data_IF_073172561318
#
_entry.id   IF_073172561318
#
_cell.length_a   1.000
_cell.length_b   1.000
_cell.length_c   1.000
_cell.angle_alpha   90.00
_cell.angle_beta   90.00
_cell.angle_gamma   90.00
#
_symmetry.space_group_name_H-M   'P 1'
#
loop_
_entity.id
_entity.type
_entity.pdbx_description
1 polymer ?
#
# COMPACT_ATOMS: atom_id res chain seq x y z
N UNK A 1 -20.62 -9.37 -46.51
CA UNK A 1 -20.49 -10.47 -45.62
C UNK A 1 -19.36 -11.01 -44.81
N UNK A 2 -18.97 -10.87 -43.88
CA UNK A 2 -17.55 -10.26 -43.16
C UNK A 2 -16.72 -12.16 -43.48
N UNK A 3 -15.66 -12.17 -43.79
CA UNK A 3 -14.82 -13.08 -43.61
C UNK A 3 -14.41 -13.96 -42.71
N UNK A 4 -14.55 -15.27 -42.35
CA UNK A 4 -14.20 -15.97 -41.00
C UNK A 4 -13.17 -15.63 -40.35
N UNK A 5 -11.90 -15.35 -41.31
CA UNK A 5 -10.55 -14.43 -40.65
C UNK A 5 -10.66 -13.30 -40.45
N UNK A 6 -11.22 -12.31 -40.97
CA UNK A 6 -11.48 -11.42 -41.09
C UNK A 6 -12.14 -11.00 -39.45
N UNK A 7 -13.11 -11.68 -39.34
CA UNK A 7 -13.88 -11.94 -37.73
C UNK A 7 -12.81 -12.36 -37.25
N UNK A 8 -11.73 -13.20 -37.12
CA UNK A 8 -11.09 -14.00 -36.38
C UNK A 8 -9.70 -12.54 -36.02
N UNK A 9 -9.33 -11.91 -36.74
CA UNK A 9 -8.30 -10.76 -36.52
C UNK A 9 -9.18 -9.69 -36.42
N UNK A 10 -10.26 -9.33 -35.98
CA UNK A 10 -10.62 -8.23 -35.76
C UNK A 10 -11.27 -8.79 -33.70
N UNK A 11 -11.29 -9.72 -33.78
CA UNK A 11 -11.59 -10.59 -32.73
C UNK A 11 -9.92 -10.61 -31.59
N UNK A 12 -8.80 -10.91 -32.41
CA UNK A 12 -7.43 -10.98 -31.65
C UNK A 12 -7.47 -9.40 -31.21
N UNK A 13 -7.38 -8.30 -32.24
CA UNK A 13 -7.16 -7.16 -31.96
C UNK A 13 -8.03 -6.45 -30.90
N UNK A 14 -9.33 -6.73 -31.14
CA UNK A 14 -10.14 -6.39 -29.87
C UNK A 14 -9.29 -7.06 -28.44
N UNK A 15 -9.74 -8.11 -28.29
CA UNK A 15 -9.03 -8.78 -27.07
C UNK A 15 -7.67 -7.98 -26.61
N UNK A 16 -6.81 -7.71 -27.68
CA UNK A 16 -5.48 -7.21 -27.38
C UNK A 16 -5.55 -6.38 -26.86
N UNK A 17 -6.28 -5.00 -27.46
CA UNK A 17 -7.13 -3.77 -27.14
C UNK A 17 -7.16 -3.85 -25.81
N UNK A 18 -8.15 -4.66 -25.29
CA UNK A 18 -8.63 -4.92 -24.10
C UNK A 18 -7.69 -5.28 -22.97
N UNK A 19 -6.85 -5.97 -23.10
CA UNK A 19 -6.06 -5.97 -22.32
C UNK A 19 -4.86 -5.36 -22.16
N UNK A 20 -4.55 -4.43 -23.08
CA UNK A 20 -3.79 -3.17 -23.03
C UNK A 20 -4.23 -2.44 -22.10
N UNK A 21 -5.25 -2.82 -21.75
CA UNK A 21 -6.26 -1.59 -21.21
C UNK A 21 -5.94 -1.69 -19.83
N UNK A 22 -6.45 -2.80 -19.58
CA UNK A 22 -6.81 -3.53 -18.63
C UNK A 22 -4.97 -3.56 -17.79
N UNK A 23 -4.23 -3.78 -17.97
CA UNK A 23 -2.52 -4.03 -17.87
C UNK A 23 -2.54 -2.15 -17.40
N UNK A 24 -2.81 -1.29 -17.99
CA UNK A 24 -2.32 0.53 -18.07
C UNK A 24 -3.07 0.72 -17.13
N UNK A 25 -4.18 -0.05 -16.69
CA UNK A 25 -5.14 0.82 -15.35
C UNK A 25 -4.75 0.08 -13.79
N UNK A 26 -3.61 -0.85 -13.76
CA UNK A 26 -3.50 -2.06 -12.94
C UNK A 26 -2.70 -0.96 -11.56
N UNK A 27 -3.70 -0.07 -10.63
CA UNK A 27 -3.40 0.54 -9.44
C UNK A 27 -1.85 0.06 -9.22
N UNK A 28 -1.23 0.85 -8.56
CA UNK A 28 0.35 0.72 -8.30
C UNK A 28 -0.01 0.57 -6.43
N UNK A 29 0.80 -0.88 -5.48
CA UNK A 29 0.48 -0.76 -4.22
C UNK A 29 2.14 -0.73 -4.04
N UNK A 30 2.41 0.66 -3.28
CA UNK A 30 3.76 0.39 -2.31
C UNK A 30 4.03 0.14 -0.85
N UNK A 31 4.67 -0.73 -0.34
CA UNK A 31 4.66 -1.14 0.75
C UNK A 31 5.45 -0.59 1.73
N UNK A 32 5.76 -0.28 2.49
CA UNK A 32 6.38 0.26 3.92
C UNK A 32 6.31 -0.59 5.15
N UNK A 33 6.91 -1.06 5.24
CA UNK A 33 7.25 -1.97 6.26
C UNK A 33 7.68 -0.80 7.74
N UNK A 34 7.09 -0.39 8.53
CA UNK A 34 7.06 0.27 9.72
C UNK A 34 7.51 -0.10 11.27
N UNK A 35 8.64 0.46 12.11
CA UNK A 35 8.99 -0.41 13.31
C UNK A 35 7.81 -0.21 14.42
N UNK A 36 6.67 1.19 14.13
CA UNK A 36 6.02 1.35 15.05
C UNK A 36 4.40 1.49 14.32
N UNK A 37 3.19 0.49 14.19
CA UNK A 37 2.44 1.08 13.63
C UNK A 37 1.27 2.22 14.21
N UNK A 38 1.29 1.91 15.55
CA UNK A 38 0.73 3.26 15.88
C UNK A 38 1.13 4.71 15.62
N UNK A 39 2.14 4.80 15.80
CA UNK A 39 3.23 5.96 15.66
C UNK A 39 2.81 6.63 14.04
N UNK A 40 3.13 5.41 13.00
CA UNK A 40 2.84 5.80 11.96
C UNK A 40 1.90 6.19 11.33
N UNK A 41 0.86 5.45 12.18
CA UNK A 41 -0.39 6.00 11.90
C UNK A 41 -0.70 7.86 11.71
N UNK A 42 -0.20 8.23 13.02
CA UNK A 42 -0.43 9.76 13.52
C UNK A 42 0.48 9.93 12.34
N UNK A 43 1.65 10.10 11.50
CA UNK A 43 2.34 10.15 10.73
C UNK A 43 1.60 10.48 10.01
N UNK A 44 1.40 9.53 9.15
CA UNK A 44 0.60 9.45 7.73
C UNK A 44 -0.67 10.36 7.92
N UNK A 45 -1.85 10.00 8.58
CA UNK A 45 -2.91 10.84 8.43
C UNK A 45 -2.92 11.96 9.22
N UNK A 46 -1.87 12.56 10.12
CA UNK A 46 -1.77 13.83 10.24
C UNK A 46 -1.14 14.72 10.19
N UNK A 47 0.25 14.50 10.00
CA UNK A 47 1.09 14.87 9.16
C UNK A 47 1.19 15.10 7.45
N UNK A 48 1.42 14.08 7.18
CA UNK A 48 0.86 14.11 5.93
C UNK A 48 -0.54 14.21 4.76
N UNK A 49 -1.28 14.18 6.05
CA UNK A 49 -2.72 14.48 5.75
C UNK A 49 -3.38 13.59 4.44
N UNK A 50 -2.90 11.69 4.93
CA UNK A 50 -3.03 11.25 3.55
C UNK A 50 -4.40 10.63 3.87
N UNK A 51 -5.43 10.24 2.79
CA UNK A 51 -6.46 9.74 2.95
C UNK A 51 -6.43 8.08 3.06
N UNK A 52 -7.58 7.81 4.43
CA UNK A 52 -6.99 6.64 4.78
C UNK A 52 -8.48 5.79 3.39
N UNK A 53 -7.96 4.60 2.75
CA UNK A 53 -8.17 4.09 1.58
C UNK A 53 -8.95 2.62 2.67
N UNK A 54 -9.87 2.21 1.82
CA UNK A 54 -10.35 1.19 2.25
C UNK A 54 -8.87 -0.04 1.60
N UNK A 55 -9.01 -1.04 2.21
CA UNK A 55 -7.90 -2.52 1.83
C UNK A 55 -8.35 -3.21 0.56
N UNK A 56 -7.51 -3.05 -0.43
CA UNK A 56 -8.12 -3.20 -1.44
C UNK A 56 -8.06 -4.95 -1.47
N UNK A 57 -9.35 -5.13 -1.03
CA UNK A 57 -10.21 -6.91 -0.52
C UNK A 57 -9.66 -7.60 -1.92
N UNK A 58 -9.42 -7.73 -2.26
CA UNK A 58 -9.28 -8.57 -3.81
C UNK A 58 -7.84 -9.66 -4.30
N UNK A 59 -6.92 -9.00 -3.77
CA UNK A 59 -5.81 -9.70 -4.04
C UNK A 59 -5.22 -11.04 -3.33
N UNK A 60 -5.20 -11.13 -1.88
CA UNK A 60 -4.75 -11.59 -0.81
C UNK A 60 -5.17 -12.79 -0.19
N UNK A 61 -6.66 -12.66 -0.08
CA UNK A 61 -7.48 -13.31 0.92
C UNK A 61 -8.35 -14.03 0.77
N UNK A 62 -8.63 -14.38 -0.89
CA UNK A 62 -9.18 -15.41 -0.95
C UNK A 62 -8.98 -17.32 -1.56
N UNK A 63 -7.99 -17.33 -1.45
CA UNK A 63 -7.53 -18.79 -1.67
C UNK A 63 -7.65 -19.62 -0.17
N UNK A 64 -7.52 -18.81 0.57
CA UNK A 64 -8.01 -19.73 1.72
C UNK A 64 -9.29 -19.31 2.76
N UNK A 65 -9.93 -18.25 2.42
CA UNK A 65 -11.80 -18.24 2.49
C UNK A 65 -12.36 -18.91 2.07
N UNK A 66 -11.85 -19.74 0.71
CA UNK A 66 -12.74 -20.71 0.31
C UNK A 66 -12.90 -21.93 0.37
N UNK A 67 -11.62 -22.67 1.18
CA UNK A 67 -11.44 -23.82 1.54
C UNK A 67 -11.85 -24.07 2.77
N UNK A 68 -12.30 -23.26 3.69
CA UNK A 68 -12.60 -23.40 5.12
C UNK A 68 -14.09 -23.38 4.76
N UNK A 69 -14.80 -22.91 4.02
CA UNK A 69 -15.99 -22.87 3.67
C UNK A 69 -16.73 -24.42 3.56
N UNK A 70 -15.96 -25.12 3.14
CA UNK A 70 -16.88 -26.84 2.59
C UNK A 70 -16.95 -27.71 3.93
N UNK A 71 -16.11 -26.68 5.25
CA UNK A 71 -16.18 -27.56 6.82
C UNK A 71 -18.10 -27.39 6.96
N UNK A 72 -18.68 -28.51 7.34
CA UNK A 72 -19.36 -28.79 8.43
C UNK A 72 -19.82 -28.27 9.61
N UNK A 73 -20.86 -27.36 9.46
CA UNK A 73 -22.19 -27.89 10.26
C UNK A 73 -23.55 -26.43 9.84
N UNK A 74 -24.39 -27.32 10.38
CA UNK A 74 -25.81 -26.57 9.86
C UNK A 74 -25.92 -25.75 10.95
N UNK A 75 -27.02 -24.41 10.75
CA UNK A 75 -27.27 -23.56 11.58
C UNK A 75 -27.02 -22.30 11.80
N UNK A 76 -27.97 -21.29 11.52
CA UNK A 76 -27.78 -19.68 12.03
C UNK A 76 -27.04 -18.77 11.22
N UNK A 77 -27.58 -18.02 11.52
CA UNK A 77 -27.62 -16.59 11.48
C UNK A 77 -26.39 -15.44 10.21
N UNK A 78 -27.10 -15.17 9.70
CA UNK A 78 -26.93 -14.11 8.84
C UNK A 78 -26.30 -12.58 9.82
N UNK A 79 -25.32 -12.65 10.40
CA UNK A 79 -24.82 -11.29 11.31
C UNK A 79 -24.19 -10.47 10.74
N UNK A 80 -24.36 -9.00 10.55
CA UNK A 80 -23.99 -8.28 9.21
C UNK A 80 -22.43 -8.06 10.34
N UNK A 81 -21.62 -8.13 9.51
CA UNK A 81 -19.87 -7.73 9.53
C UNK A 81 -20.15 -5.94 10.78
N UNK A 82 -20.43 -6.27 12.16
CA UNK A 82 -19.98 -5.37 12.79
C UNK A 82 -18.65 -4.66 12.82
N UNK A 83 -19.18 -3.46 12.91
CA UNK A 83 -17.40 -2.29 12.59
C UNK A 83 -16.78 -2.46 14.04
N UNK A 84 -15.68 -4.01 13.97
CA UNK A 84 -14.53 -4.02 14.92
C UNK A 84 -13.60 -3.45 14.47
N UNK A 85 -13.76 -2.04 15.05
CA UNK A 85 -12.57 -1.21 14.94
C UNK A 85 -11.05 -1.53 15.88
N UNK A 86 -10.57 -2.50 15.88
CA UNK A 86 -9.66 -2.53 17.03
C UNK A 86 -8.50 -3.91 16.62
N UNK A 87 -8.93 -4.58 15.94
CA UNK A 87 -8.09 -5.83 15.33
C UNK A 87 -7.40 -5.91 14.34
N UNK A 88 -7.30 -4.75 13.55
CA UNK A 88 -7.28 -4.31 12.27
C UNK A 88 -5.73 -4.10 12.66
N UNK A 89 -4.84 -3.36 13.64
CA UNK A 89 -3.82 -3.07 13.89
C UNK A 89 -2.42 -4.20 13.65
N UNK A 90 -2.88 -5.40 13.05
CA UNK A 90 -2.14 -6.13 12.89
C UNK A 90 -1.89 -6.91 11.41
N UNK A 91 -3.34 -6.71 10.97
CA UNK A 91 -3.36 -6.83 8.98
C UNK A 91 -2.72 -5.29 8.58
N UNK A 92 -2.37 -4.26 9.05
CA UNK A 92 -1.48 -3.48 8.10
C UNK A 92 -2.35 -1.99 7.85
N UNK A 93 -1.92 -0.87 7.91
CA UNK A 93 -2.88 0.35 7.51
C UNK A 93 -2.78 0.72 5.95
N UNK A 94 -3.95 0.69 4.93
CA UNK A 94 -3.63 1.68 3.97
C UNK A 94 -4.41 2.63 3.66
N UNK A 95 -3.12 3.26 2.93
CA UNK A 95 -3.28 4.91 2.17
C UNK A 95 -3.73 5.16 0.86
N UNK A 96 -4.32 6.46 0.77
CA UNK A 96 -4.41 6.76 -0.92
C UNK A 96 -2.98 7.50 -1.04
N UNK A 97 -1.75 7.55 -1.94
CA UNK A 97 -0.82 8.46 -1.96
C UNK A 97 -1.57 9.49 -3.14
N UNK A 98 -1.93 8.49 -4.47
CA UNK A 98 -2.34 9.02 -5.67
C UNK A 98 -3.82 8.84 -6.36
N UNK A 99 -4.26 9.50 -6.86
CA UNK A 99 -5.59 8.74 -7.73
C UNK A 99 -5.80 7.41 -8.17
N UNK A 100 -4.36 6.49 -8.38
CA UNK A 100 -3.81 5.14 -8.96
C UNK A 100 -3.08 4.59 -8.06
N UNK A 101 -2.42 5.16 -6.47
CA UNK A 101 -1.53 4.77 -6.30
C UNK A 101 -1.78 4.51 -4.68
N UNK A 102 -1.37 3.37 -4.50
CA UNK A 102 -1.94 2.78 -2.82
C UNK A 102 -0.76 2.28 -1.94
N UNK A 103 -0.52 3.16 -0.59
CA UNK A 103 0.35 2.90 0.00
C UNK A 103 -0.40 1.87 1.38
N UNK A 104 0.72 0.87 1.55
CA UNK A 104 0.35 -0.05 2.18
C UNK A 104 1.50 -0.03 3.41
N UNK A 105 1.52 0.01 4.69
CA UNK A 105 1.86 0.20 5.57
C UNK A 105 1.74 -0.88 6.82
N UNK A 106 2.82 -1.62 6.89
CA UNK A 106 3.13 -2.95 7.95
C UNK A 106 3.93 -2.73 8.95
N UNK A 107 3.61 -3.53 10.11
CA UNK A 107 4.84 -3.39 10.93
C UNK A 107 5.90 -4.62 10.51
N UNK A 108 7.02 -4.34 10.87
CA UNK A 108 8.00 -5.13 10.45
C UNK A 108 9.73 -4.84 10.12
N UNK A 109 9.58 -3.46 10.42
CA UNK A 109 10.50 -2.86 10.45
C UNK A 109 11.64 -3.06 11.73
N UNK A 110 12.95 -3.33 11.96
CA UNK A 110 13.55 -3.65 13.05
C UNK A 110 13.55 -1.90 13.59
N UNK A 111 13.44 -1.70 14.61
CA UNK A 111 13.76 -0.58 15.39
C UNK A 111 15.14 0.10 14.97
N UNK A 112 14.82 1.44 14.61
CA UNK A 112 16.53 2.43 13.88
C UNK A 112 17.36 2.77 14.98
N UNK A 113 18.31 3.11 14.52
CA UNK A 113 19.66 3.84 15.08
C UNK A 113 19.15 4.70 16.21
N UNK A 114 19.55 4.29 17.68
CA UNK A 114 19.05 5.10 18.75
C UNK A 114 17.35 5.40 19.28
N UNK A 115 17.08 4.11 18.59
CA UNK A 115 15.31 4.37 19.23
C UNK A 115 14.61 5.04 18.55
N UNK A 116 15.24 5.47 16.83
CA UNK A 116 14.29 6.20 16.23
C UNK A 116 13.16 5.40 15.60
N UNK A 117 12.04 5.64 14.94
CA UNK A 117 11.36 5.07 14.20
C UNK A 117 11.77 5.31 13.28
N UNK A 118 11.64 3.72 12.42
CA UNK A 118 12.68 3.45 11.15
C UNK A 118 11.06 2.54 10.35
N UNK A 119 11.40 3.31 8.98
CA UNK A 119 10.37 3.15 8.14
C UNK A 119 11.65 2.51 6.95
N UNK A 120 10.63 1.67 6.24
CA UNK A 120 11.47 0.86 5.20
C UNK A 120 10.83 0.26 3.90
N UNK A 121 10.86 0.69 2.80
CA UNK A 121 10.77 -0.02 1.68
C UNK A 121 11.53 -0.65 0.46
N UNK A 122 11.01 -1.79 -0.34
CA UNK A 122 12.06 -2.26 -0.94
C UNK A 122 11.60 -1.62 -2.55
N UNK A 123 10.64 -0.25 -2.58
CA UNK A 123 10.13 0.31 -3.54
C UNK A 123 10.82 1.90 -3.41
N UNK A 124 11.74 2.16 -4.12
CA UNK A 124 12.29 3.60 -4.78
C UNK A 124 11.29 4.59 -5.09
N UNK A 125 10.28 4.21 -6.01
CA UNK A 125 9.21 5.06 -6.44
C UNK A 125 8.52 5.29 -5.56
N UNK A 126 8.05 3.92 -4.18
CA UNK A 126 7.15 4.79 -3.03
C UNK A 126 7.63 5.96 -2.35
N UNK A 127 8.88 5.66 -1.85
CA UNK A 127 9.79 6.10 -1.31
C UNK A 127 9.95 7.50 -1.41
N UNK A 128 10.40 8.00 -2.77
CA UNK A 128 10.39 9.12 -3.34
C UNK A 128 8.71 10.19 -3.52
N UNK A 129 7.58 9.38 -3.53
CA UNK A 129 6.59 9.67 -3.67
C UNK A 129 6.22 10.73 -2.30
N UNK A 130 6.61 9.64 -1.23
CA UNK A 130 6.48 10.03 0.14
C UNK A 130 7.23 11.49 0.34
N UNK A 131 9.03 11.32 -0.40
CA UNK A 131 9.34 12.25 0.22
C UNK A 131 8.93 13.47 -0.66
N UNK A 132 8.35 13.36 -1.92
CA UNK A 132 7.61 14.67 -2.52
C UNK A 132 6.50 15.25 -1.86
N UNK A 133 5.26 14.57 -1.01
CA UNK A 133 4.52 14.75 -0.33
C UNK A 133 5.30 15.66 1.30
N UNK A 134 6.33 15.15 1.33
CA UNK A 134 7.00 15.84 3.02
C UNK A 134 7.23 17.06 2.37
N UNK A 135 7.88 17.32 1.23
CA UNK A 135 8.52 18.07 0.52
C UNK A 135 7.48 19.64 0.21
N UNK A 136 6.25 19.06 0.09
CA UNK A 136 5.20 19.64 -0.21
C UNK A 136 4.11 20.03 0.91
N UNK A 137 4.68 19.44 2.21
CA UNK A 137 3.76 20.23 3.45
C UNK A 137 5.14 20.59 4.20
N UNK A 138 5.78 21.53 3.76
CA UNK A 138 7.58 22.04 4.15
C UNK A 138 7.67 21.49 5.21
N UNK A 139 7.58 20.05 5.20
CA UNK A 139 8.75 19.84 6.85
C UNK A 139 9.89 19.24 6.66
N UNK A 140 10.88 19.90 7.79
CA UNK A 140 12.01 19.44 7.50
C UNK A 140 12.50 18.15 7.64
N UNK A 141 13.04 17.59 6.51
CA UNK A 141 13.73 16.60 6.26
C UNK A 141 16.20 16.42 5.84
N UNK A 142 16.23 15.26 6.06
CA UNK A 142 17.72 15.44 5.93
C UNK A 142 17.89 14.47 4.75
N UNK A 143 18.42 14.42 3.64
CA UNK A 143 18.61 13.01 2.91
C UNK A 143 20.67 12.79 3.07
N UNK A 144 20.44 11.59 3.69
CA UNK A 144 21.86 11.14 4.32
C UNK A 144 22.15 10.41 2.97
N UNK A 145 21.60 10.18 1.92
CA UNK A 145 21.76 8.92 0.67
C UNK A 145 21.40 8.89 -0.10
N UNK A 146 21.46 8.82 -1.35
CA UNK A 146 20.49 8.74 -2.34
C UNK A 146 20.16 7.57 -3.49
N UNK A 147 21.40 6.42 -2.96
CA UNK A 147 21.50 4.84 -3.72
C UNK A 147 22.41 4.20 -2.69
N UNK A 148 21.06 3.25 -1.68
CA UNK A 148 19.88 3.30 -1.65
C UNK A 148 19.49 4.51 -0.90
N UNK A 149 17.96 5.22 -1.11
CA UNK A 149 17.63 6.26 -1.18
C UNK A 149 17.59 6.13 0.75
N UNK A 150 18.23 7.11 1.38
CA UNK A 150 17.88 7.20 2.93
C UNK A 150 17.78 8.74 3.08
N UNK A 151 16.67 8.59 3.69
CA UNK A 151 16.76 10.16 4.62
C UNK A 151 15.67 10.04 5.93
N UNK A 152 15.86 11.11 6.50
CA UNK A 152 15.61 11.56 7.67
C UNK A 152 14.53 12.73 7.43
N UNK A 153 13.06 12.44 8.11
CA UNK A 153 12.65 13.29 8.72
C UNK A 153 11.78 14.17 9.94
N UNK A 154 11.54 14.79 10.17
CA UNK A 154 11.38 15.59 11.71
C UNK A 154 10.01 16.36 11.33
N UNK A 155 8.53 15.50 12.47
CA UNK A 155 7.81 15.73 12.31
C UNK A 155 7.58 17.29 14.00
N UNK A 156 6.42 17.29 13.24
CA UNK A 156 6.02 18.44 14.23
C UNK A 156 6.13 18.82 15.83
N UNK A 157 6.07 17.53 16.31
CA UNK A 157 6.07 16.79 17.39
C UNK A 157 8.24 16.97 17.98
N UNK A 158 8.82 16.67 17.00
CA UNK A 158 10.27 16.64 16.85
C UNK A 158 10.48 15.17 16.88
N UNK A 159 9.50 14.33 16.74
CA UNK A 159 9.84 13.20 16.02
C UNK A 159 11.08 12.77 14.89
N UNK A 160 12.01 11.88 15.07
CA UNK A 160 13.05 11.99 14.11
C UNK A 160 12.50 10.18 12.89
N UNK A 161 12.01 10.53 11.71
CA UNK A 161 11.52 9.20 10.81
C UNK A 161 12.83 9.32 10.15
N UNK A 162 13.19 7.77 10.12
CA UNK A 162 14.23 7.06 9.07
C UNK A 162 13.57 6.64 8.39
N UNK A 163 14.04 7.08 6.80
CA UNK A 163 13.35 6.25 5.84
C UNK A 163 13.98 5.79 4.75
N UNK A 164 14.39 4.12 4.67
CA UNK A 164 15.45 3.85 4.20
C UNK A 164 14.87 2.45 2.54
N UNK A 165 15.19 2.89 1.94
CA UNK A 165 15.81 1.79 0.81
C UNK A 165 16.11 0.77 0.92
N UNK A 166 15.29 -0.54 0.66
CA UNK A 166 16.07 -2.03 1.04
C UNK A 166 16.30 -2.17 -1.13
N UNK A 167 17.85 -2.87 -0.83
CA UNK A 167 18.19 -3.47 -2.02
C UNK A 167 18.12 -4.61 -1.35
N UNK A 168 17.45 -5.12 -2.85
CA UNK A 168 17.22 -6.78 -3.04
C UNK A 168 18.41 -7.46 -3.70
#
# INVERSE_FOLDING_TARGET
MFSTQGIMIGLLAAYAGALWLFLSSTPKVHTVLVSDLAQAQIFYERVLGLAAADVPLNYYYNTEQGLAGLGYDGALGIAPPSRLGRDRLQDGLWYRLKRKTQLHVVAGANPGDRQRLRQVSFDRDGLQQILSRIQAQGLPFKLKRQLPLLFLVKDWEGQVIEFEELEV
#
